data_IF_435539102494
#
_entry.id   IF_435539102494
#
_cell.length_a   1.000
_cell.length_b   1.000
_cell.length_c   1.000
_cell.angle_alpha   90.00
_cell.angle_beta   90.00
_cell.angle_gamma   90.00
#
_symmetry.space_group_name_H-M   'P 1'
#
loop_
_entity.id
_entity.type
_entity.pdbx_description
1 polymer ?
#
# COMPACT_ATOMS: atom_id res chain seq x y z
N UNK A 1 -6.50 20.39 -11.89
CA UNK A 1 -5.38 20.08 -11.65
C UNK A 1 -5.00 20.14 -10.43
N UNK A 2 -3.92 19.17 -9.95
CA UNK A 2 -3.58 19.00 -9.08
C UNK A 2 -3.09 20.56 -8.13
N UNK A 3 -3.06 20.71 -6.64
CA UNK A 3 -2.87 21.65 -5.36
C UNK A 3 -1.38 21.81 -5.82
N UNK A 4 -1.01 23.02 -5.39
CA UNK A 4 0.96 23.00 -5.13
C UNK A 4 1.31 21.89 -3.74
N UNK A 5 2.09 20.82 -4.67
CA UNK A 5 3.00 19.61 -3.52
C UNK A 5 4.08 20.24 -2.82
N UNK A 6 3.38 20.25 -1.23
CA UNK A 6 5.08 20.27 -0.04
C UNK A 6 5.18 18.87 -0.45
N UNK A 7 6.91 18.93 -0.52
CA UNK A 7 7.29 17.85 -0.13
C UNK A 7 8.09 17.46 0.81
N UNK A 8 7.34 16.90 2.11
CA UNK A 8 8.23 16.49 3.18
C UNK A 8 8.30 15.01 3.25
N UNK A 9 10.14 15.18 4.00
CA UNK A 9 10.98 14.08 4.56
C UNK A 9 10.42 13.77 6.26
N UNK A 10 9.65 12.47 5.93
CA UNK A 10 9.13 11.86 7.58
C UNK A 10 10.03 10.70 8.23
N UNK A 11 10.92 10.97 9.04
CA UNK A 11 11.30 10.09 9.93
C UNK A 11 10.28 8.77 10.59
N UNK A 12 10.57 7.85 10.19
CA UNK A 12 9.26 6.66 10.07
C UNK A 12 10.00 5.67 11.28
N UNK A 13 11.41 5.33 11.45
CA UNK A 13 12.23 4.80 12.22
C UNK A 13 13.93 5.80 12.51
N UNK A 14 14.56 5.59 13.56
CA UNK A 14 16.13 6.57 13.60
C UNK A 14 16.49 5.86 12.42
N UNK A 15 16.67 7.15 11.91
CA UNK A 15 17.68 7.44 10.76
C UNK A 15 17.03 6.68 9.25
N UNK A 16 15.81 6.35 9.44
CA UNK A 16 14.83 6.11 8.33
C UNK A 16 13.56 6.86 7.98
N UNK A 17 14.11 7.74 6.35
CA UNK A 17 13.14 8.79 5.81
C UNK A 17 12.29 8.08 4.71
N UNK A 18 10.85 8.69 4.88
CA UNK A 18 9.88 8.26 4.04
C UNK A 18 9.85 9.74 3.41
N UNK A 19 9.43 9.39 1.95
CA UNK A 19 8.79 11.40 0.87
C UNK A 19 7.64 10.88 0.85
N UNK A 20 6.97 12.45 1.10
CA UNK A 20 5.72 12.32 1.46
C UNK A 20 5.49 13.62 -0.23
N UNK A 21 4.32 13.39 -0.52
CA UNK A 21 3.96 14.18 -1.47
C UNK A 21 2.44 14.74 -1.08
N UNK A 22 2.14 16.10 -0.62
CA UNK A 22 1.42 16.58 0.52
C UNK A 22 0.49 17.60 -0.38
N UNK A 23 -0.58 17.71 -0.60
CA UNK A 23 -1.55 18.80 -1.22
C UNK A 23 -2.47 18.83 0.60
N UNK A 24 -2.59 20.40 0.45
CA UNK A 24 -3.10 20.47 1.99
C UNK A 24 -4.53 21.52 1.61
N UNK A 25 -5.37 21.54 2.14
CA UNK A 25 -6.90 22.44 1.69
C UNK A 25 -6.73 23.54 2.75
N UNK A 26 -7.06 25.10 2.37
CA UNK A 26 -6.65 26.09 3.13
C UNK A 26 -7.14 25.90 4.88
N UNK A 27 -7.91 25.12 5.34
CA UNK A 27 -8.29 24.63 6.50
C UNK A 27 -8.08 22.91 6.72
N UNK A 28 -6.18 23.39 6.86
CA UNK A 28 -5.67 21.63 6.93
C UNK A 28 -6.24 21.17 7.96
N UNK A 29 -6.70 21.46 9.52
CA UNK A 29 -7.35 20.82 10.17
C UNK A 29 -8.26 20.02 10.50
N UNK A 30 -9.33 20.66 9.93
CA UNK A 30 -10.30 20.14 10.19
C UNK A 30 -11.00 19.25 8.62
N UNK A 31 -10.30 19.38 7.26
CA UNK A 31 -10.40 18.64 6.04
C UNK A 31 -9.65 17.27 6.28
N UNK A 32 -10.28 16.36 5.61
CA UNK A 32 -10.10 14.83 5.75
C UNK A 32 -8.93 14.87 5.17
N UNK A 33 -7.96 14.59 6.11
CA UNK A 33 -6.46 13.53 5.53
C UNK A 33 -6.40 12.45 4.81
N UNK A 34 -5.75 11.91 3.57
CA UNK A 34 -6.23 11.03 3.19
C UNK A 34 -4.93 10.55 2.56
N UNK A 35 -4.43 10.11 3.28
CA UNK A 35 -3.06 8.77 3.34
C UNK A 35 -2.78 7.78 2.60
N UNK A 36 -2.48 7.83 1.54
CA UNK A 36 -2.00 6.95 -0.12
C UNK A 36 -0.98 6.65 0.15
N UNK A 37 -1.42 4.92 0.13
CA UNK A 37 0.08 3.71 -0.23
C UNK A 37 -0.18 2.87 -2.01
N UNK A 38 0.97 3.44 -2.80
CA UNK A 38 1.49 2.46 -3.79
C UNK A 38 1.32 1.21 -3.27
N UNK A 39 1.10 0.10 -4.43
CA UNK A 39 1.58 -1.07 -4.53
C UNK A 39 3.05 -1.22 -4.93
N UNK A 40 3.49 -2.74 -4.89
CA UNK A 40 4.81 -3.42 -5.30
C UNK A 40 5.87 -2.30 -6.45
N UNK A 41 6.29 -1.90 -6.30
CA UNK A 41 7.69 -0.95 -6.83
C UNK A 41 6.88 0.15 -7.41
N UNK A 42 5.93 0.73 -6.95
CA UNK A 42 4.95 1.98 -7.21
C UNK A 42 5.82 3.41 -6.50
N UNK A 43 5.28 4.08 -6.81
CA UNK A 43 5.61 5.56 -6.18
C UNK A 43 4.75 6.35 -6.00
N UNK A 44 4.69 7.34 -4.95
CA UNK A 44 3.65 8.73 -5.42
C UNK A 44 3.22 9.05 -6.41
N UNK A 45 3.61 9.05 -7.87
CA UNK A 45 3.79 9.12 -9.16
C UNK A 45 2.91 8.31 -9.95
N UNK A 46 2.62 7.03 -9.20
CA UNK A 46 1.60 5.76 -10.07
C UNK A 46 0.33 6.56 -10.38
N UNK A 47 -0.26 6.24 -11.36
CA UNK A 47 -1.48 7.05 -11.85
C UNK A 47 -2.57 7.01 -10.73
N UNK A 48 -3.10 6.01 -10.47
CA UNK A 48 -3.70 5.86 -9.22
C UNK A 48 -3.77 6.58 -7.97
N UNK A 49 -2.41 6.81 -7.67
CA UNK A 49 -1.90 7.52 -6.91
C UNK A 49 -2.18 9.24 -7.48
N UNK A 50 -2.53 9.68 -8.61
CA UNK A 50 -2.56 10.70 -8.62
C UNK A 50 -3.81 11.45 -9.06
N UNK A 51 -4.84 10.17 -9.71
CA UNK A 51 -6.39 10.00 -9.69
C UNK A 51 -6.82 9.99 -8.58
N UNK A 52 -6.38 9.70 -7.38
CA UNK A 52 -7.61 9.73 -5.93
C UNK A 52 -6.83 11.60 -5.26
N UNK A 53 -5.21 11.30 -5.94
CA UNK A 53 -4.97 12.44 -5.46
C UNK A 53 -5.90 14.55 -5.85
N UNK A 54 -5.99 13.78 -7.34
CA UNK A 54 -6.77 15.07 -7.70
C UNK A 54 -8.03 14.48 -7.41
N UNK A 55 -8.68 14.16 -7.43
CA UNK A 55 -10.42 13.82 -6.70
C UNK A 55 -10.83 14.11 -5.56
N UNK A 56 -9.56 13.66 -4.30
CA UNK A 56 -9.60 13.98 -3.30
C UNK A 56 -9.73 15.33 -2.73
N UNK A 57 -8.82 16.11 -3.47
CA UNK A 57 -8.72 17.66 -3.28
C UNK A 57 -9.77 18.57 -3.94
N UNK A 58 -10.40 17.83 -5.31
CA UNK A 58 -11.24 18.44 -5.52
C UNK A 58 -12.76 18.88 -4.83
N UNK A 59 -12.80 17.23 -3.54
CA UNK A 59 -13.95 17.34 -2.85
C UNK A 59 -13.63 18.07 -1.32
N UNK A 60 -12.69 18.43 -1.27
CA UNK A 60 -12.14 18.82 -0.20
C UNK A 60 -11.34 18.21 0.93
N UNK A 61 -10.89 17.01 0.51
CA UNK A 61 -9.69 16.49 1.29
C UNK A 61 -8.08 16.72 0.95
N UNK A 62 -7.58 16.96 2.04
CA UNK A 62 -5.84 16.85 1.95
C UNK A 62 -5.57 15.16 1.68
N UNK A 63 -4.62 15.36 0.97
CA UNK A 63 -4.05 14.41 0.46
C UNK A 63 -2.87 13.99 0.60
N UNK A 64 -2.40 12.74 0.99
CA UNK A 64 -0.71 12.59 1.08
C UNK A 64 -0.25 11.47 0.54
N UNK A 65 -0.08 11.36 -0.19
CA UNK A 65 0.81 10.66 -1.42
C UNK A 65 1.81 10.25 -0.83
N UNK A 66 2.49 8.85 0.10
CA UNK A 66 3.89 8.37 0.73
C UNK A 66 4.10 7.68 -0.57
N UNK A 67 5.37 8.09 -0.18
CA UNK A 67 6.39 6.89 -0.97
C UNK A 67 6.90 5.59 0.04
N UNK A 68 6.75 4.84 -0.24
CA UNK A 68 7.08 3.57 0.79
C UNK A 68 8.59 3.37 0.60
N UNK A 69 9.40 3.06 1.73
CA UNK A 69 11.56 2.87 1.76
C UNK A 69 11.66 2.57 0.63
N UNK A 70 12.63 3.29 0.32
CA UNK A 70 13.01 3.20 -1.15
C UNK A 70 13.02 3.48 -2.43
N UNK A 71 11.42 3.87 -1.64
CA UNK A 71 10.42 4.04 -3.67
C UNK A 71 10.25 6.02 -3.67
N UNK A 72 10.40 6.41 -5.29
CA UNK A 72 9.97 7.51 -5.81
C UNK A 72 11.64 8.11 -5.73
N UNK A 73 12.25 7.44 -5.79
CA UNK A 73 13.85 8.11 -5.82
C UNK A 73 14.34 8.20 -4.44
N UNK A 74 13.81 7.55 -3.08
CA UNK A 74 14.51 7.93 -1.67
C UNK A 74 15.38 6.74 -1.65
N UNK A 75 15.86 6.01 -2.68
CA UNK A 75 16.87 5.03 -2.37
C UNK A 75 17.85 5.03 -0.57
N UNK A 76 18.78 6.41 -0.84
CA UNK A 76 19.45 6.87 -0.12
C UNK A 76 18.91 7.12 1.67
N UNK A 77 17.68 7.15 1.54
CA UNK A 77 17.05 7.75 2.50
C UNK A 77 17.03 6.64 3.57
N UNK A 78 17.17 5.21 3.26
CA UNK A 78 16.87 4.08 4.15
C UNK A 78 17.81 3.22 3.94
N UNK A 79 18.69 2.76 4.89
CA UNK A 79 19.57 1.58 4.75
C UNK A 79 18.91 -0.12 5.27
N UNK A 80 17.29 -0.11 5.02
CA UNK A 80 16.67 -1.43 5.01
C UNK A 80 15.58 -1.15 4.04
N UNK A 81 14.96 -2.14 3.48
CA UNK A 81 13.93 -2.47 2.42
C UNK A 81 12.72 -2.51 2.59
N UNK A 82 11.91 -1.48 1.92
CA UNK A 82 10.34 -2.32 2.54
C UNK A 82 10.09 -3.22 1.92
N UNK A 83 8.89 -3.39 2.41
CA UNK A 83 8.07 -4.74 2.54
C UNK A 83 6.96 -4.61 2.87
N UNK A 84 6.03 -5.87 2.75
CA UNK A 84 4.77 -5.77 2.89
C UNK A 84 4.08 -5.63 4.37
N UNK A 85 4.76 -6.10 5.16
CA UNK A 85 4.75 -6.10 6.75
C UNK A 85 4.84 -4.86 7.49
N UNK A 86 5.52 -3.74 6.22
CA UNK A 86 6.28 -2.00 7.18
C UNK A 86 4.93 -1.29 7.08
N UNK A 87 4.14 -1.56 8.24
CA UNK A 87 2.66 -1.45 8.61
C UNK A 87 2.83 -0.03 9.58
N UNK A 88 4.02 -0.20 10.27
CA UNK A 88 4.69 0.88 10.95
C UNK A 88 5.15 2.03 10.27
N UNK A 89 5.67 2.12 9.29
CA UNK A 89 6.12 3.79 8.14
C UNK A 89 4.97 4.47 8.26
N UNK A 90 3.61 3.80 8.01
CA UNK A 90 1.97 4.04 7.59
C UNK A 90 1.80 5.00 8.95
N UNK A 91 1.63 4.13 10.17
CA UNK A 91 1.78 4.77 11.56
C UNK A 91 2.74 5.93 12.04
N UNK A 92 3.62 5.82 11.69
CA UNK A 92 4.65 6.86 11.64
C UNK A 92 4.18 8.35 11.11
N UNK A 93 4.00 8.11 10.22
CA UNK A 93 3.69 9.17 8.72
C UNK A 93 2.21 9.42 9.50
N UNK A 94 1.04 8.93 9.74
CA UNK A 94 0.03 9.64 10.72
C UNK A 94 0.64 10.31 11.88
N UNK A 95 1.40 9.78 12.71
CA UNK A 95 1.47 10.33 13.92
C UNK A 95 2.02 11.63 13.64
N UNK A 96 3.45 11.31 12.37
CA UNK A 96 4.06 13.21 12.35
C UNK A 96 2.68 14.16 11.64
N UNK A 97 1.66 13.75 11.25
CA UNK A 97 1.00 14.91 10.91
C UNK A 97 -0.03 15.02 11.53
N UNK A 98 -0.43 13.96 12.86
CA UNK A 98 -1.56 14.54 13.87
C UNK A 98 -0.49 15.26 14.41
N UNK A 99 0.83 15.73 14.87
CA UNK A 99 1.63 15.87 15.76
C UNK A 99 1.45 17.32 15.29
N UNK A 100 1.91 17.65 13.65
CA UNK A 100 2.81 18.80 13.53
C UNK A 100 2.01 19.91 12.50
N UNK A 101 0.96 19.03 12.07
CA UNK A 101 -0.39 19.42 10.96
C UNK A 101 -1.55 19.51 12.34
N UNK A 102 -1.62 19.03 13.51
CA UNK A 102 -2.66 19.05 14.18
C UNK A 102 -4.37 18.94 13.53
N UNK A 103 -3.64 17.74 12.23
CA UNK A 103 -5.46 16.55 11.60
C UNK A 103 -5.93 16.69 12.76
N UNK A 104 -7.46 16.38 12.71
CA UNK A 104 -8.51 16.24 13.42
C UNK A 104 -8.65 14.81 13.07
N UNK A 105 -8.63 14.49 11.71
CA UNK A 105 -9.22 13.04 11.03
C UNK A 105 -8.45 12.62 10.19
N UNK A 106 -8.48 11.47 9.84
CA UNK A 106 -7.67 10.69 8.54
C UNK A 106 -7.99 9.73 8.16
N UNK A 107 -8.15 8.88 6.94
CA UNK A 107 -8.53 7.94 6.50
C UNK A 107 -7.19 7.69 5.70
N UNK A 108 -7.34 6.22 5.68
CA UNK A 108 -5.96 5.39 5.11
C UNK A 108 -6.47 4.64 3.49
N UNK A 109 -5.64 5.03 2.25
CA UNK A 109 -5.98 4.28 0.64
C UNK A 109 -4.66 3.42 0.47
N UNK A 110 -5.02 1.76 0.02
CA UNK A 110 -3.69 1.27 -0.79
C UNK A 110 -4.35 0.51 -1.37
N UNK A 111 -3.15 0.51 -2.52
CA UNK A 111 -3.36 0.02 -3.85
C UNK A 111 -2.40 -1.60 -3.62
N UNK A 112 -3.37 -2.31 -4.09
CA UNK A 112 -2.30 -3.75 -4.11
C UNK A 112 -1.21 -4.35 -2.69
N UNK A 113 -0.36 -4.25 -3.09
CA UNK A 113 0.46 -4.27 -1.31
C UNK A 113 0.24 -3.23 -0.63
N UNK A 114 0.79 -2.18 -0.99
CA UNK A 114 -0.23 -0.88 -0.60
C UNK A 114 -1.80 -1.26 0.67
N UNK A 115 -3.14 -1.84 -0.17
CA UNK A 115 -3.82 -2.17 0.18
C UNK A 115 -3.72 -3.31 1.46
N UNK A 116 -2.97 -4.26 1.34
CA UNK A 116 -2.13 -4.92 2.25
C UNK A 116 -1.72 -4.12 3.72
N UNK A 117 -0.84 -3.45 3.32
CA UNK A 117 -0.32 -2.82 4.49
C UNK A 117 -1.19 -1.95 4.75
N UNK A 118 -2.26 -1.03 4.70
CA UNK A 118 -3.31 -0.01 5.01
C UNK A 118 -3.93 -1.13 6.31
N UNK A 119 -4.26 -2.12 5.30
CA UNK A 119 -5.65 -2.88 5.94
C UNK A 119 -4.73 -3.79 7.08
N UNK A 120 -3.34 -4.39 7.19
CA UNK A 120 -2.81 -4.61 8.14
C UNK A 120 -2.86 -3.86 9.51
N UNK A 121 -2.38 -2.39 9.44
CA UNK A 121 -2.48 -1.59 9.99
C UNK A 121 -3.46 -1.39 10.70
N UNK A 122 -4.93 -0.99 10.02
CA UNK A 122 -6.05 -1.30 10.41
C UNK A 122 -6.13 -2.36 11.54
N UNK A 123 -6.34 -3.59 10.67
CA UNK A 123 -6.32 -4.62 11.86
C UNK A 123 -5.68 -4.86 13.21
N UNK A 124 -4.20 -4.41 13.20
CA UNK A 124 -3.01 -4.33 13.99
C UNK A 124 -3.33 -3.33 15.49
N UNK A 125 -3.93 -2.32 14.87
CA UNK A 125 -4.66 -0.87 15.65
C UNK A 125 -5.81 -1.64 16.56
N UNK A 126 -6.92 -2.42 15.59
CA UNK A 126 -8.17 -2.96 15.89
C UNK A 126 -8.81 -1.46 16.61
N UNK A 127 -9.56 -2.02 17.52
CA UNK A 127 -10.06 -0.85 18.86
C UNK A 127 -9.43 0.12 19.55
N UNK A 128 -7.49 -0.05 19.29
CA UNK A 128 -6.51 0.58 20.28
C UNK A 128 -6.29 2.14 18.85
N UNK A 129 -7.05 1.71 17.62
CA UNK A 129 -6.60 3.04 16.83
C UNK A 129 -6.63 4.47 17.14
N UNK A 130 -5.70 5.00 16.85
CA UNK A 130 -5.75 6.73 17.07
C UNK A 130 -7.17 7.26 16.67
N UNK A 131 -7.87 8.37 18.05
CA UNK A 131 -8.79 8.54 17.89
C UNK A 131 -9.43 9.37 16.50
N UNK A 132 -8.33 9.86 15.96
CA UNK A 132 -8.46 10.64 14.17
C UNK A 132 -9.00 9.95 13.40
N UNK A 133 -8.25 8.59 13.59
CA UNK A 133 -8.40 7.21 12.12
C UNK A 133 -10.05 7.09 12.24
N UNK A 134 -10.08 7.13 10.80
CA UNK A 134 -11.29 7.11 11.06
C UNK A 134 -11.92 6.07 9.81
N UNK A 135 -11.26 5.35 8.70
CA UNK A 135 -11.75 4.88 7.24
C UNK A 135 -10.56 4.53 6.82
N UNK A 136 -10.73 3.19 6.24
CA UNK A 136 -9.60 2.80 4.91
C UNK A 136 -10.42 1.97 4.10
N UNK A 137 -9.81 2.09 3.10
CA UNK A 137 -9.81 1.87 1.76
C UNK A 137 -8.44 0.94 1.31
N UNK A 138 -9.09 -0.14 0.35
CA UNK A 138 -8.28 -0.91 0.18
C UNK A 138 -8.77 -1.26 -1.67
N UNK A 139 -7.54 -1.16 -2.69
CA UNK A 139 -7.83 -2.04 -4.09
C UNK A 139 -7.36 -2.58 -4.33
N UNK A 140 -7.46 -3.93 -4.90
CA UNK A 140 -7.13 -5.46 -5.05
C UNK A 140 -5.89 -5.63 -4.01
N UNK A 141 -6.23 -5.75 -2.64
CA UNK A 141 -5.01 -5.88 -1.62
C UNK A 141 -4.87 -7.37 -1.89
N UNK A 142 -3.52 -7.81 -1.56
CA UNK A 142 -2.61 -8.60 -1.56
C UNK A 142 -2.43 -9.11 -0.37
N UNK A 143 -4.20 -9.73 0.63
CA UNK A 143 -4.01 -10.17 1.83
C UNK A 143 -3.64 -10.98 2.06
N UNK A 144 -3.60 -12.21 1.23
CA UNK A 144 -2.65 -13.70 1.16
C UNK A 144 -1.91 -13.43 0.31
N UNK A 145 -0.47 -13.12 0.61
CA UNK A 145 0.73 -13.01 0.40
C UNK A 145 1.18 -14.26 -0.38
N UNK A 146 1.47 -15.58 0.07
CA UNK A 146 1.96 -16.59 0.12
C UNK A 146 1.10 -17.45 -1.52
N UNK A 147 -0.31 -16.75 -1.16
CA UNK A 147 -1.26 -17.38 -2.15
C UNK A 147 -1.04 -16.56 -3.66
N UNK A 148 -0.68 -15.13 -3.88
CA UNK A 148 -0.59 -13.95 -4.75
C UNK A 148 0.71 -14.47 -5.26
N UNK A 149 2.11 -14.54 -4.29
CA UNK A 149 2.91 -14.84 -4.89
C UNK A 149 2.75 -16.19 -5.55
N UNK A 150 2.78 -17.11 -5.34
CA UNK A 150 2.35 -18.46 -6.35
C UNK A 150 1.96 -18.13 -7.60
N UNK A 151 0.30 -17.28 -7.32
CA UNK A 151 0.16 -17.28 -8.68
C UNK A 151 0.68 -16.49 -9.55
N UNK A 152 1.34 -15.55 -9.46
CA UNK A 152 1.99 -14.51 -9.93
C UNK A 152 3.30 -15.67 -10.98
N UNK A 153 4.06 -16.56 -10.79
CA UNK A 153 4.29 -17.29 -10.96
C UNK A 153 3.96 -18.43 -12.52
N UNK A 154 2.76 -18.23 -12.09
CA UNK A 154 1.70 -19.30 -13.17
C UNK A 154 1.63 -18.57 -14.51
N UNK A 155 1.58 -19.56 -15.41
CA UNK A 155 0.63 -19.45 -17.11
C UNK A 155 1.29 -18.19 -17.66
N UNK A 156 -0.04 -17.11 -17.95
CA UNK A 156 0.32 -16.10 -18.50
C UNK A 156 1.18 -14.58 -17.15
N UNK A 157 0.99 -14.96 -16.12
CA UNK A 157 1.26 -13.83 -15.09
C UNK A 157 3.08 -13.39 -15.05
N UNK A 158 3.38 -14.65 -15.73
CA UNK A 158 5.55 -14.57 -15.16
C UNK A 158 5.73 -13.55 -16.47
N UNK A 159 4.83 -12.87 -17.33
CA UNK A 159 5.01 -11.40 -17.44
C UNK A 159 4.84 -10.30 -16.60
N UNK A 160 3.92 -10.45 -15.94
CA UNK A 160 4.20 -9.56 -14.77
C UNK A 160 5.35 -9.68 -13.39
N UNK A 161 5.48 -11.17 -13.24
CA UNK A 161 6.28 -11.25 -12.09
C UNK A 161 8.33 -11.24 -12.94
N UNK A 162 8.43 -11.35 -14.20
CA UNK A 162 9.48 -11.06 -14.86
C UNK A 162 9.76 -9.32 -14.56
N UNK A 163 8.31 -8.31 -14.56
CA UNK A 163 8.66 -7.39 -14.38
C UNK A 163 8.96 -6.80 -13.19
N UNK A 164 8.39 -7.31 -12.58
CA UNK A 164 8.52 -6.97 -10.67
C UNK A 164 10.14 -7.53 -10.29
N UNK A 165 10.31 -8.44 -10.85
CA UNK A 165 11.57 -8.87 -10.13
C UNK A 165 12.61 -8.30 -11.30
N UNK A 166 12.45 -7.85 -12.61
CA UNK A 166 13.45 -6.13 -12.68
C UNK A 166 13.57 -5.64 -12.36
N UNK A 167 12.43 -5.16 -11.19
CA UNK A 167 13.01 -3.90 -10.44
C UNK A 167 13.48 -3.93 -9.49
N UNK A 168 12.84 -5.38 -9.02
CA UNK A 168 13.51 -5.44 -6.99
C UNK A 168 15.16 -5.83 -7.21
N UNK A 169 15.56 -6.52 -8.49
CA UNK A 169 16.82 -6.58 -8.85
C UNK A 169 17.75 -5.17 -9.14
N UNK A 170 17.09 -4.19 -9.68
CA UNK A 170 17.71 -3.34 -9.92
C UNK A 170 18.08 -2.56 -8.73
N UNK A 171 16.91 -2.51 -7.62
CA UNK A 171 16.53 -1.69 -6.45
C UNK A 171 17.50 -2.76 -5.59
N UNK A 172 17.74 -4.03 -5.81
CA UNK A 172 18.78 -4.70 -4.71
C UNK A 172 20.81 -3.97 -5.11
N UNK A 173 20.45 -3.72 -6.20
CA UNK A 173 21.85 -3.69 -6.86
C UNK A 173 21.99 -1.67 -6.96
N UNK A 174 21.28 -1.07 -6.65
CA UNK A 174 20.72 0.14 -6.16
C UNK A 174 21.64 0.57 -4.59
N UNK A 175 21.13 -0.32 -3.44
CA UNK A 175 21.23 -0.63 -2.25
C UNK A 175 22.57 -1.06 -1.96
N UNK A 176 23.28 -2.42 -2.94
CA UNK A 176 24.14 -2.65 -2.89
C UNK A 176 25.58 -1.86 -3.04
N UNK A 177 25.19 -0.97 -4.15
CA UNK A 177 26.09 0.75 -4.29
C UNK A 177 26.44 1.53 -3.32
N UNK A 178 24.64 1.92 -2.52
CA UNK A 178 25.01 3.27 -1.17
C UNK A 178 24.87 2.87 -0.12
N UNK A 179 25.20 1.15 0.09
CA UNK A 179 24.40 0.60 1.25
C UNK A 179 25.79 -0.85 1.55
N UNK A 180 27.16 -0.59 0.92
CA UNK A 180 27.93 -1.83 0.41
C UNK A 180 28.23 -2.73 2.06
N UNK A 181 28.63 -1.97 2.76
CA UNK A 181 28.64 -2.76 4.41
C UNK A 181 27.13 -3.70 4.58
N UNK A 182 25.88 -3.33 3.85
CA UNK A 182 24.37 -3.95 4.40
C UNK A 182 23.90 -4.87 3.16
N UNK A 183 24.73 -4.01 2.12
CA UNK A 183 23.53 -5.16 1.21
C UNK A 183 24.90 -5.72 -0.48
N UNK A 184 24.62 -6.81 -0.34
CA UNK A 184 25.06 -7.39 -1.67
C UNK A 184 24.55 -8.30 -2.53
N UNK A 185 24.86 -8.14 -3.63
CA UNK A 185 24.14 -8.67 -5.02
C UNK A 185 24.24 -10.47 -5.16
N UNK A 186 25.26 -10.90 -4.55
CA UNK A 186 25.40 -12.23 -4.31
C UNK A 186 23.98 -13.22 -4.05
N UNK A 187 22.98 -12.55 -2.97
CA UNK A 187 21.70 -13.46 -2.69
C UNK A 187 21.24 -13.84 -4.15
N UNK A 188 20.83 -12.70 -4.80
CA UNK A 188 20.52 -12.98 -6.10
C UNK A 188 20.28 -14.17 -6.91
N UNK A 189 21.87 -15.09 -6.80
CA UNK A 189 21.84 -16.36 -7.62
C UNK A 189 20.95 -17.06 -7.05
N UNK A 190 20.37 -17.88 -8.23
CA UNK A 190 19.66 -18.71 -8.83
C UNK A 190 18.55 -18.07 -8.10
N UNK A 191 17.93 -16.77 -7.65
CA UNK A 191 16.43 -16.62 -7.95
C UNK A 191 15.99 -15.99 -9.16
N UNK A 192 14.85 -17.14 -9.14
CA UNK A 192 13.70 -17.22 -10.72
C UNK A 192 12.68 -16.71 -10.19
N UNK A 193 12.01 -16.42 -9.10
CA UNK A 193 10.59 -16.34 -8.60
C UNK A 193 10.61 -15.18 -7.67
N UNK A 194 9.26 -14.41 -8.21
CA UNK A 194 9.14 -13.36 -6.03
C UNK A 194 9.46 -14.25 -4.87
N UNK A 195 8.74 -15.27 -5.25
CA UNK A 195 8.91 -16.29 -3.75
C UNK A 195 10.19 -16.30 -3.40
N UNK A 196 11.45 -17.09 -4.37
CA UNK A 196 12.74 -17.14 -4.76
C UNK A 196 13.39 -15.91 -4.03
N UNK A 197 12.94 -14.46 -4.78
CA UNK A 197 13.40 -13.46 -3.83
C UNK A 197 12.86 -12.96 -1.92
N UNK A 198 11.66 -13.32 -2.23
CA UNK A 198 11.37 -13.38 -0.53
C UNK A 198 11.79 -13.59 -0.12
N UNK A 199 12.25 -15.25 -0.07
CA UNK A 199 12.99 -16.35 0.47
C UNK A 199 14.45 -15.62 1.20
N UNK A 200 15.40 -15.76 -0.11
CA UNK A 200 16.80 -15.08 0.01
C UNK A 200 17.11 -13.73 0.01
N UNK A 201 16.17 -12.15 -0.26
CA UNK A 201 16.32 -11.31 -0.07
C UNK A 201 15.83 -10.21 0.75
N UNK A 202 14.14 -10.64 0.81
CA UNK A 202 13.59 -9.86 1.45
C UNK A 202 13.16 -10.46 3.16
N UNK A 203 13.30 -12.02 3.34
CA UNK A 203 13.67 -12.65 4.12
C UNK A 203 14.76 -12.23 5.20
N UNK A 204 15.89 -12.49 4.45
CA UNK A 204 17.36 -12.12 5.16
C UNK A 204 17.37 -10.74 5.73
N UNK A 205 17.26 -9.82 4.51
CA UNK A 205 17.60 -8.57 5.16
C UNK A 205 16.73 -7.82 5.93
N UNK A 206 15.21 -8.42 5.95
CA UNK A 206 14.15 -7.74 7.38
C UNK A 206 13.82 -8.65 8.32
N UNK A 207 14.67 -9.58 8.67
CA UNK A 207 14.52 -10.43 9.87
C UNK A 207 13.38 -11.24 9.90
N UNK A 208 13.67 -12.03 8.94
CA UNK A 208 12.20 -13.13 8.80
C UNK A 208 13.12 -14.50 8.16
N UNK A 209 12.29 -15.95 9.26
CA UNK A 209 13.22 -17.19 8.95
C UNK A 209 13.58 -17.16 7.48
N UNK A 210 12.58 -16.75 6.65
CA UNK A 210 12.23 -17.13 5.01
C UNK A 210 11.17 -16.96 4.53
N UNK A 211 10.47 -17.07 3.20
CA UNK A 211 9.59 -16.52 2.53
C UNK A 211 8.18 -16.76 3.63
N UNK A 212 7.96 -17.98 4.04
CA UNK A 212 6.89 -18.50 4.65
C UNK A 212 6.38 -17.35 5.41
N UNK A 213 7.52 -17.43 6.65
CA UNK A 213 7.31 -16.29 7.95
C UNK A 213 7.41 -15.35 7.46
N UNK A 214 8.13 -14.55 6.47
CA UNK A 214 7.56 -12.83 5.91
C UNK A 214 6.01 -13.25 5.31
N UNK A 215 5.57 -14.36 4.45
CA UNK A 215 4.10 -14.12 4.37
C UNK A 215 3.08 -13.94 5.51
N UNK A 216 3.79 -14.84 6.21
CA UNK A 216 2.71 -15.63 7.38
C UNK A 216 2.59 -13.92 8.58
N UNK A 217 3.70 -13.54 8.49
CA UNK A 217 3.69 -12.48 10.00
C UNK A 217 3.90 -10.97 9.07
N UNK A 218 3.32 -10.71 7.57
CA UNK A 218 2.97 -9.88 6.91
C UNK A 218 1.73 -9.49 6.34
N UNK A 219 0.91 -10.85 7.00
CA UNK A 219 -0.31 -10.65 5.83
C UNK A 219 -1.56 -10.06 6.57
N UNK A 220 -2.30 -9.48 5.82
CA UNK A 220 -3.81 -8.75 6.35
C UNK A 220 -4.46 -9.75 6.95
N UNK A 221 -4.55 -10.44 6.27
CA UNK A 221 -5.34 -11.98 6.16
C UNK A 221 -5.63 -12.76 7.80
N UNK A 222 -4.44 -12.16 8.60
CA UNK A 222 -4.26 -12.61 9.67
C UNK A 222 -4.83 -11.62 10.80
N UNK A 223 -5.51 -10.34 10.53
CA UNK A 223 -5.60 -9.17 11.02
C UNK A 223 -6.98 -8.98 11.09
N UNK A 224 -7.53 -8.97 10.08
CA UNK A 224 -8.41 -8.47 9.24
C UNK A 224 -10.26 -8.41 9.80
N UNK A 225 -9.85 -9.51 11.11
CA UNK A 225 -11.13 -9.81 11.61
C UNK A 225 -11.35 -8.34 12.74
N UNK A 226 -9.75 -8.07 12.75
CA UNK A 226 -9.96 -7.31 14.01
C UNK A 226 -9.86 -5.14 13.93
N UNK A 227 -10.52 -5.36 12.55
CA UNK A 227 -10.59 -3.98 12.09
C UNK A 227 -11.67 -3.43 12.86
N UNK A 228 -11.55 -2.25 13.32
CA UNK A 228 -13.04 -1.64 13.99
C UNK A 228 -13.19 -0.13 13.21
N UNK A 229 -12.55 -0.01 12.30
CA UNK A 229 -12.76 0.87 11.38
C UNK A 229 -14.08 1.56 9.94
N UNK A 230 -14.94 1.88 9.72
CA UNK A 230 -15.50 1.73 8.54
C UNK A 230 -14.46 1.64 7.55
N UNK A 231 -14.63 0.50 6.44
CA UNK A 231 -13.56 -0.12 5.28
C UNK A 231 -13.86 -0.68 3.93
N UNK A 232 -13.38 -0.01 2.81
CA UNK A 232 -13.94 -0.46 1.74
C UNK A 232 -12.71 -1.26 1.27
N UNK A 233 -13.22 -2.40 0.60
CA UNK A 233 -12.55 -3.31 0.28
C UNK A 233 -13.05 -3.85 -1.21
N UNK A 234 -11.94 -3.11 -2.51
CA UNK A 234 -12.98 -3.33 -4.20
C UNK A 234 -11.83 -4.65 -4.36
N UNK A 235 -12.31 -5.71 -5.07
CA UNK A 235 -11.78 -6.48 -5.98
C UNK A 235 -12.31 -7.11 -7.05
N UNK A 236 -11.30 -7.74 -8.03
CA UNK A 236 -11.90 -7.87 -9.45
C UNK A 236 -11.68 -9.37 -9.55
N UNK A 237 -12.91 -10.23 -9.34
CA UNK A 237 -12.70 -11.25 -9.74
C UNK A 237 -11.41 -12.09 -10.70
N UNK A 238 -11.71 -10.83 -11.76
CA UNK A 238 -10.60 -11.29 -12.98
C UNK A 238 -8.95 -11.18 -12.57
N UNK A 239 -8.92 -10.29 -11.58
CA UNK A 239 -7.25 -10.29 -11.04
C UNK A 239 -6.27 -11.16 -11.34
N UNK A 240 -5.32 -11.07 -12.42
CA UNK A 240 -4.55 -12.37 -12.70
C UNK A 240 -4.21 -12.87 -11.62
N UNK A 241 -3.45 -12.35 -10.69
CA UNK A 241 -2.72 -12.76 -9.05
C UNK A 241 -3.27 -13.05 -8.07
N UNK A 242 -3.53 -11.75 -8.11
CA UNK A 242 -4.30 -11.29 -6.19
C UNK A 242 -5.18 -12.66 -6.08
N UNK A 243 -5.13 -12.90 -5.26
CA UNK A 243 -5.90 -14.46 -4.30
C UNK A 243 -6.46 -13.91 -3.07
N UNK A 244 -7.69 -14.44 -2.93
CA UNK A 244 -8.34 -14.22 -1.89
C UNK A 244 -8.87 -15.35 -1.26
N UNK A 245 -8.26 -16.03 -0.45
CA UNK A 245 -8.39 -17.62 0.26
C UNK A 245 -9.79 -17.22 0.85
N UNK A 246 -10.53 -18.72 1.25
CA UNK A 246 -11.54 -18.67 1.04
C UNK A 246 -11.96 -18.64 3.02
N UNK A 247 -10.96 -18.27 3.63
CA UNK A 247 -11.12 -17.91 5.02
C UNK A 247 -10.62 -16.90 5.32
N UNK A 248 -9.85 -16.34 4.56
CA UNK A 248 -9.64 -14.72 4.24
C UNK A 248 -11.08 -13.96 4.15
N UNK A 249 -11.64 -14.69 3.17
CA UNK A 249 -12.91 -14.47 2.60
C UNK A 249 -14.21 -14.46 3.78
N UNK A 250 -13.95 -15.63 4.61
CA UNK A 250 -15.05 -15.56 5.54
C UNK A 250 -14.72 -14.40 6.26
N UNK A 251 -13.79 -14.04 7.06
CA UNK A 251 -13.01 -12.97 7.85
C UNK A 251 -13.79 -11.94 7.60
N UNK A 252 -13.68 -11.53 5.98
CA UNK A 252 -13.98 -10.22 5.52
C UNK A 252 -15.51 -10.03 5.62
N UNK A 253 -16.48 -11.07 5.36
CA UNK A 253 -17.36 -10.80 5.24
C UNK A 253 -18.38 -10.96 7.00
N UNK A 254 -17.48 -11.68 7.24
CA UNK A 254 -17.87 -11.33 9.26
C UNK A 254 -17.95 -10.50 10.02
N UNK A 255 -17.01 -8.88 9.38
CA UNK A 255 -17.14 -8.09 9.89
C UNK A 255 -17.97 -6.61 9.83
N UNK A 256 -18.64 -6.67 10.20
CA UNK A 256 -19.65 -5.36 9.94
C UNK A 256 -19.37 -4.27 9.74
N UNK A 257 -17.53 -3.77 9.70
CA UNK A 257 -17.27 -2.79 9.74
C UNK A 257 -16.74 -2.70 8.02
N UNK A 258 -16.66 -3.94 7.23
CA UNK A 258 -16.11 -4.34 6.52
C UNK A 258 -17.10 -4.32 5.19
N UNK A 259 -17.16 -3.07 4.35
CA UNK A 259 -17.95 -3.22 2.81
C UNK A 259 -17.00 -4.40 1.78
N UNK A 260 -17.29 -4.66 1.52
CA UNK A 260 -16.84 -6.10 0.42
C UNK A 260 -17.17 -5.59 -1.22
N UNK A 261 -16.58 -5.50 -2.36
CA UNK A 261 -17.14 -5.07 -3.47
C UNK A 261 -15.90 -5.79 -4.23
N UNK A 262 -16.62 -6.33 -4.76
CA UNK A 262 -16.23 -7.62 -5.99
C UNK A 262 -17.04 -7.51 -6.83
N UNK A 263 -16.30 -7.24 -8.60
CA UNK A 263 -16.30 -6.95 -9.54
C UNK A 263 -16.27 -8.08 -10.54
N UNK A 264 -16.83 -8.67 -11.55
CA UNK A 264 -16.51 -9.42 -12.44
C UNK A 264 -15.06 -9.01 -12.87
N UNK A 265 -15.07 -7.50 -13.94
CA UNK A 265 -14.22 -7.38 -13.93
C UNK A 265 -13.45 -5.91 -13.67
N UNK A 266 -12.41 -5.78 -13.95
CA UNK A 266 -11.41 -4.60 -12.79
C UNK A 266 -9.66 -4.75 -13.55
N UNK A 267 -9.35 -6.31 -13.35
CA UNK A 267 -8.22 -6.29 -13.55
C UNK A 267 -7.17 -6.32 -12.35
N UNK A 268 -6.05 -5.91 -12.33
CA UNK A 268 -5.22 -5.93 -11.55
C UNK A 268 -5.47 -4.25 -11.12
N UNK A 269 -6.07 -3.88 -10.21
CA UNK A 269 -6.12 -2.18 -9.75
C UNK A 269 -6.99 -0.84 -11.03
N UNK A 270 -6.78 -1.88 -12.20
CA UNK A 270 -7.27 -1.25 -13.21
C UNK A 270 -8.44 -0.57 -13.06
N UNK A 271 -9.81 -1.21 -13.04
CA UNK A 271 -11.18 -0.65 -12.87
C UNK A 271 -11.86 0.47 -13.67
N UNK A 272 -11.60 0.13 -15.52
CA UNK A 272 -11.73 1.47 -16.20
C UNK A 272 -13.48 0.91 -16.53
N UNK A 273 -14.08 1.74 -16.54
CA UNK A 273 -15.61 2.04 -16.68
C UNK A 273 -15.19 2.97 -17.92
N UNK A 274 -16.81 2.96 -18.59
CA UNK A 274 -17.29 3.76 -19.68
C UNK A 274 -17.36 5.21 -19.25
N UNK A 275 -16.65 5.94 -19.57
CA UNK A 275 -16.65 7.49 -19.12
C UNK A 275 -17.83 7.89 -19.51
N UNK A 276 -18.85 8.12 -18.19
CA UNK A 276 -19.94 8.98 -18.46
C UNK A 276 -19.85 10.35 -17.48
N UNK A 277 -19.38 11.33 -18.08
CA UNK A 277 -18.94 12.62 -17.77
C UNK A 277 -17.80 12.75 -16.69
N UNK A 278 -17.01 11.67 -16.52
CA UNK A 278 -15.60 11.40 -15.95
C UNK A 278 -14.60 10.99 -16.53
N UNK A 279 -13.27 10.72 -16.03
CA UNK A 279 -12.47 9.96 -16.62
C UNK A 279 -12.45 8.27 -16.86
N UNK A 280 -13.04 7.77 -16.63
CA UNK A 280 -13.41 6.14 -16.50
C UNK A 280 -13.18 5.42 -15.47
N UNK A 281 -12.41 6.08 -14.58
CA UNK A 281 -11.39 5.22 -13.59
C UNK A 281 -12.37 5.18 -12.06
N UNK A 282 -13.07 4.13 -12.43
CA UNK A 282 -14.14 3.44 -11.24
C UNK A 282 -13.66 3.72 -9.83
N UNK A 283 -13.26 2.76 -9.61
CA UNK A 283 -12.18 2.56 -8.50
C UNK A 283 -11.72 3.72 -7.45
N UNK A 284 -11.12 4.66 -8.39
CA UNK A 284 -10.26 5.85 -7.93
C UNK A 284 -11.66 6.60 -7.18
N UNK A 285 -13.12 6.39 -8.24
CA UNK A 285 -14.25 7.48 -7.96
C UNK A 285 -14.91 6.80 -6.81
N UNK A 286 -15.26 5.73 -6.85
CA UNK A 286 -15.50 4.14 -5.15
C UNK A 286 -14.92 5.07 -4.08
N UNK A 287 -13.25 4.65 -4.32
CA UNK A 287 -12.54 5.42 -3.15
C UNK A 287 -13.34 6.84 -2.38
N UNK A 288 -13.10 7.72 -3.53
CA UNK A 288 -13.47 8.90 -3.10
C UNK A 288 -14.73 9.20 -2.38
N UNK A 289 -15.61 8.63 -2.80
CA UNK A 289 -17.23 8.61 -2.60
C UNK A 289 -17.40 7.88 -1.21
N UNK A 290 -16.59 6.76 -0.68
CA UNK A 290 -16.81 6.49 0.33
C UNK A 290 -16.16 7.00 1.27
N UNK A 291 -15.06 7.56 0.91
CA UNK A 291 -14.43 8.70 1.99
C UNK A 291 -15.21 10.00 2.16
N UNK A 292 -15.97 10.68 1.52
CA UNK A 292 -16.91 11.53 1.38
C UNK A 292 -17.67 11.55 2.75
N UNK A 293 -17.79 10.22 3.06
CA UNK A 293 -18.44 10.17 4.70
C UNK A 293 -18.35 10.17 5.76
N UNK A 294 -17.19 10.60 5.80
CA UNK A 294 -16.41 11.02 6.54
C UNK A 294 -15.88 12.52 6.74
#
# INVERSE_FOLDING_TARGET
MLPATEKRLIEVEPGVQVLCHCHWQEDRQDALTVIIVHGLEGSSESQYMLGIAAKGTAVGMNVVRMNQRNCGGTDALSPTLYHSGRSQDIAAVAQNLIRQDQISRFALVGFSMGGNLVLKLAGEWGREAPQQFCAVAAVCPSMNLAASADALHLGGNRLYEYYFMWQLRRRLRMKARLFPQVFDTLRMRGVTSLRDFDDKVTAHYCGFEGASDYYERSAAANVIDRIAVPTLILHAANDPFIRILPETRQKILSNPNITFVETEDGGHCSFLAAADGDDGRWAERQVVEFLRAF
#
